data_IF_805863574241
#
_entry.id   IF_805863574241
#
_cell.length_a   1.000
_cell.length_b   1.000
_cell.length_c   1.000
_cell.angle_alpha   90.00
_cell.angle_beta   90.00
_cell.angle_gamma   90.00
#
_symmetry.space_group_name_H-M   'P 1'
#
loop_
_entity.id
_entity.type
_entity.pdbx_description
1 polymer ?
#
# COMPACT_ATOMS: atom_id res chain seq x y z
N UNK A 1 -10.74 27.36 19.75
CA UNK A 1 -10.53 26.89 20.60
C UNK A 1 -9.12 25.86 20.41
N UNK A 2 -8.30 25.92 21.14
CA UNK A 2 -6.88 25.03 21.50
C UNK A 2 -7.39 23.95 21.92
N UNK A 3 -6.61 22.90 21.50
CA UNK A 3 -6.99 21.58 21.53
C UNK A 3 -6.43 21.14 22.80
N UNK A 4 -6.94 19.95 23.39
CA UNK A 4 -5.94 19.57 24.91
C UNK A 4 -4.76 19.49 25.05
N UNK A 5 -3.74 19.67 25.35
CA UNK A 5 -2.42 19.21 25.28
C UNK A 5 -1.44 18.26 25.10
N UNK A 6 -1.83 16.97 25.33
CA UNK A 6 -2.24 15.94 24.74
C UNK A 6 -2.18 15.31 23.52
N UNK A 7 -3.50 16.05 22.95
CA UNK A 7 -3.91 16.05 21.64
C UNK A 7 -3.44 16.60 20.68
N UNK A 8 -2.73 18.20 21.11
CA UNK A 8 -1.46 18.82 20.52
C UNK A 8 -0.23 17.67 20.22
N UNK A 9 -0.32 17.82 21.58
CA UNK A 9 1.28 16.38 21.39
C UNK A 9 1.14 15.22 20.39
N UNK A 10 -0.34 14.29 20.72
CA UNK A 10 -0.20 13.91 19.37
C UNK A 10 -0.55 14.44 18.41
N UNK A 11 -1.26 15.44 17.82
CA UNK A 11 -0.86 15.75 16.35
C UNK A 11 0.02 15.73 15.79
N UNK A 12 0.89 16.82 16.73
CA UNK A 12 2.60 17.14 16.43
C UNK A 12 3.61 15.96 16.31
N UNK A 13 2.85 14.91 16.96
CA UNK A 13 3.65 13.38 16.86
C UNK A 13 3.24 12.93 15.33
N UNK A 14 2.09 13.15 14.79
CA UNK A 14 1.81 12.39 14.20
C UNK A 14 2.68 13.23 12.58
N UNK A 15 2.13 14.49 12.70
CA UNK A 15 2.93 15.17 11.57
C UNK A 15 4.37 15.20 11.76
N UNK A 16 5.34 14.69 12.98
CA UNK A 16 6.95 14.72 12.41
C UNK A 16 6.80 13.19 11.88
N UNK A 17 6.23 12.42 12.24
CA UNK A 17 6.55 10.92 11.60
C UNK A 17 5.90 11.04 10.21
N UNK A 18 4.75 11.89 9.41
CA UNK A 18 4.83 12.34 8.38
C UNK A 18 5.86 12.92 7.41
N UNK A 19 6.43 13.75 8.29
CA UNK A 19 7.62 14.55 7.49
C UNK A 19 8.76 13.37 7.52
N UNK A 20 9.55 12.88 8.49
CA UNK A 20 10.31 11.42 8.47
C UNK A 20 10.31 10.31 7.13
N UNK A 21 8.95 10.18 6.77
CA UNK A 21 8.14 9.45 6.07
C UNK A 21 8.49 10.01 4.67
N UNK A 22 8.30 11.15 4.63
CA UNK A 22 8.30 11.68 2.72
C UNK A 22 9.96 12.05 2.64
N UNK A 23 10.37 12.53 3.82
CA UNK A 23 11.81 12.33 3.36
C UNK A 23 12.62 11.36 3.58
N UNK A 24 12.38 10.09 4.13
CA UNK A 24 12.58 8.52 3.81
C UNK A 24 12.22 7.98 3.01
N UNK A 25 11.53 8.23 1.76
CA UNK A 25 10.45 7.97 0.39
C UNK A 25 11.94 8.60 -0.39
N UNK A 26 12.18 9.96 0.15
CA UNK A 26 12.81 10.47 -1.17
C UNK A 26 14.47 10.04 -0.97
N UNK A 27 15.23 10.25 0.39
CA UNK A 27 15.89 8.80 0.26
C UNK A 27 16.50 8.09 -0.06
N UNK A 28 15.13 6.95 0.14
CA UNK A 28 15.39 5.47 -1.06
C UNK A 28 15.31 5.57 -2.21
N UNK A 29 14.25 6.50 -3.07
CA UNK A 29 14.57 7.31 -4.42
C UNK A 29 15.97 7.68 -4.99
N UNK A 30 16.86 8.25 -4.22
CA UNK A 30 18.14 8.89 -4.40
C UNK A 30 19.14 7.44 -4.41
N UNK A 31 19.00 6.71 -2.94
CA UNK A 31 19.85 6.23 -2.86
C UNK A 31 19.49 4.55 -1.88
N UNK A 32 19.67 3.06 -2.61
CA UNK A 32 18.68 2.05 -1.93
C UNK A 32 19.84 1.95 -0.51
N UNK A 33 21.07 2.53 0.23
CA UNK A 33 22.02 2.27 0.80
C UNK A 33 21.73 3.10 1.59
N UNK A 34 21.46 4.41 1.63
CA UNK A 34 21.71 5.63 2.22
C UNK A 34 20.81 5.45 3.75
N UNK A 35 21.57 5.91 4.63
CA UNK A 35 21.20 5.83 5.99
C UNK A 35 19.29 6.87 6.17
N UNK A 36 18.55 6.07 6.82
CA UNK A 36 17.57 6.65 6.83
C UNK A 36 17.20 7.63 8.32
N UNK A 37 16.56 8.48 7.99
CA UNK A 37 16.21 9.85 9.22
C UNK A 37 14.73 8.65 10.14
N UNK A 38 15.69 8.87 11.73
CA UNK A 38 14.65 8.30 12.52
C UNK A 38 14.53 9.50 13.52
N UNK A 39 13.12 9.53 14.62
CA UNK A 39 13.87 10.23 15.82
C UNK A 39 14.73 10.38 16.64
N UNK A 40 15.01 11.21 17.30
CA UNK A 40 16.29 11.16 17.96
C UNK A 40 16.36 10.02 18.79
N UNK A 41 17.95 10.01 19.95
CA UNK A 41 17.28 9.04 21.12
C UNK A 41 17.23 7.73 20.94
N UNK A 42 16.99 6.46 19.57
CA UNK A 42 16.71 5.75 19.87
C UNK A 42 17.51 4.40 19.30
N UNK A 43 18.97 4.77 19.36
CA UNK A 43 19.87 3.71 19.22
C UNK A 43 20.54 4.32 17.81
N UNK A 44 21.41 3.32 17.79
CA UNK A 44 22.48 3.14 16.45
C UNK A 44 22.72 1.89 15.45
N UNK A 45 21.44 0.72 15.99
CA UNK A 45 21.15 -0.36 14.73
C UNK A 45 20.38 0.14 14.00
N UNK A 46 19.75 -0.66 12.87
CA UNK A 46 19.48 -0.52 11.79
C UNK A 46 17.67 0.45 11.73
N UNK A 47 17.26 0.73 11.21
CA UNK A 47 16.36 1.87 10.80
C UNK A 47 15.33 0.74 10.64
N UNK A 48 14.20 0.83 11.27
CA UNK A 48 13.06 0.09 10.52
C UNK A 48 11.68 0.95 10.80
N UNK A 49 10.76 0.57 9.80
CA UNK A 49 9.38 1.03 10.18
C UNK A 49 8.24 0.50 10.63
N UNK A 50 7.25 0.84 11.34
CA UNK A 50 6.68 0.74 12.32
C UNK A 50 5.27 0.16 11.48
N UNK A 51 4.66 -0.93 11.01
CA UNK A 51 3.54 -0.80 9.91
C UNK A 51 2.04 -0.04 10.53
N UNK A 52 1.75 -0.26 11.61
CA UNK A 52 0.84 0.86 12.53
C UNK A 52 0.91 2.09 12.40
N UNK A 53 1.91 2.98 12.69
CA UNK A 53 2.18 4.41 12.92
C UNK A 53 2.69 4.83 11.58
N UNK A 54 3.95 3.77 11.01
CA UNK A 54 4.80 4.72 10.15
C UNK A 54 5.97 5.78 10.40
N UNK A 55 6.06 5.33 11.88
CA UNK A 55 7.15 5.91 12.67
C UNK A 55 8.58 5.06 12.01
N UNK A 56 9.28 5.82 12.17
CA UNK A 56 10.98 4.78 12.17
C UNK A 56 11.43 4.85 13.38
N UNK A 57 12.21 3.86 13.84
CA UNK A 57 12.72 3.41 15.02
C UNK A 57 13.88 2.24 14.91
N UNK A 58 14.49 2.39 15.93
CA UNK A 58 15.54 1.05 15.92
C UNK A 58 14.92 -0.34 16.26
N UNK A 59 15.97 -0.85 15.26
CA UNK A 59 15.56 -2.47 15.11
C UNK A 59 15.48 -3.14 16.51
N UNK A 60 16.42 -2.80 17.29
CA UNK A 60 16.47 -3.25 18.99
C UNK A 60 15.73 -3.02 19.78
N UNK A 61 14.71 -2.11 19.84
CA UNK A 61 13.97 -1.70 20.44
C UNK A 61 12.40 -1.38 20.10
N UNK A 62 12.07 -1.43 18.56
CA UNK A 62 10.68 -1.15 18.05
C UNK A 62 9.55 -2.11 18.53
N UNK A 63 10.30 -3.03 19.69
CA UNK A 63 9.36 -4.59 20.03
C UNK A 63 8.68 -3.41 21.27
N UNK A 64 9.54 -2.82 21.44
CA UNK A 64 9.03 -1.64 22.99
C UNK A 64 7.95 -0.84 22.62
N UNK A 65 8.52 0.15 21.06
CA UNK A 65 7.30 0.64 20.68
C UNK A 65 6.01 0.09 19.87
N UNK A 66 6.16 -1.30 19.63
CA UNK A 66 4.98 -2.34 19.52
C UNK A 66 3.99 -2.22 20.13
N UNK A 67 4.36 -2.80 21.70
CA UNK A 67 3.60 -2.41 23.37
C UNK A 67 2.50 -1.35 23.35
N UNK A 68 2.91 -0.24 22.88
CA UNK A 68 2.58 1.15 23.43
C UNK A 68 1.31 1.78 21.77
N UNK A 69 1.69 1.44 20.86
CA UNK A 69 1.56 1.95 19.55
C UNK A 69 -0.03 2.06 19.60
N UNK A 70 -0.53 3.18 19.56
CA UNK A 70 -2.02 3.26 19.35
C UNK A 70 -2.73 2.63 18.51
N UNK A 71 -2.46 1.63 17.40
CA UNK A 71 -2.85 1.53 16.45
C UNK A 71 -2.46 -0.53 16.24
N UNK A 72 -2.31 -0.82 17.91
CA UNK A 72 -2.49 -2.45 18.19
C UNK A 72 -4.04 -3.35 17.47
N UNK A 73 -4.94 -2.71 17.37
CA UNK A 73 -6.18 -3.11 17.79
C UNK A 73 -6.74 -4.38 16.98
N UNK A 74 -6.14 -5.04 15.42
CA UNK A 74 -5.90 -5.80 14.65
C UNK A 74 -5.06 -6.55 14.41
N UNK A 75 -3.20 -6.06 14.13
CA UNK A 75 -2.69 -7.09 14.19
C UNK A 75 -1.28 -6.50 14.94
N UNK A 76 -0.62 -7.33 15.34
CA UNK A 76 0.61 -6.84 15.77
C UNK A 76 1.32 -6.08 14.93
N UNK A 77 2.03 -4.84 15.17
CA UNK A 77 2.64 -4.18 14.29
C UNK A 77 3.86 -4.41 13.84
N UNK A 78 4.36 -4.87 12.56
CA UNK A 78 5.16 -5.77 12.58
C UNK A 78 6.59 -4.58 12.06
N UNK A 79 7.43 -4.77 12.02
CA UNK A 79 8.82 -4.21 11.73
C UNK A 79 9.08 -4.36 9.87
N UNK A 80 9.09 -3.43 9.02
CA UNK A 80 9.20 -3.33 8.13
C UNK A 80 10.70 -3.06 7.23
N UNK A 81 11.15 -4.07 6.92
CA UNK A 81 12.51 -3.52 6.07
C UNK A 81 12.24 -2.90 4.70
N UNK A 82 12.97 -1.17 5.22
CA UNK A 82 12.68 -0.03 4.34
C UNK A 82 13.11 0.10 3.03
N UNK A 83 14.12 -1.26 2.66
CA UNK A 83 14.50 -1.40 1.31
C UNK A 83 13.03 -1.54 0.20
N UNK A 84 12.00 -1.51 0.78
CA UNK A 84 10.35 -1.63 0.13
C UNK A 84 10.31 -0.13 -0.40
N UNK A 85 10.37 0.59 0.64
CA UNK A 85 10.12 2.20 0.32
C UNK A 85 10.08 2.70 -0.84
N UNK A 86 10.98 2.12 -1.98
CA UNK A 86 10.55 2.50 -3.12
C UNK A 86 9.34 2.24 -4.10
N UNK A 87 8.37 3.65 -3.93
CA UNK A 87 6.93 3.01 -4.20
C UNK A 87 7.45 3.15 -6.07
N UNK A 88 8.05 3.30 -6.32
CA UNK A 88 8.31 3.36 -8.05
C UNK A 88 8.41 1.76 -8.28
N UNK A 89 7.20 1.66 -9.43
CA UNK A 89 7.08 0.36 -9.90
C UNK A 89 8.29 0.17 -10.56
N UNK A 90 9.10 0.49 -11.03
CA UNK A 90 10.42 1.09 -11.70
C UNK A 90 11.41 0.29 -11.49
N UNK A 91 11.66 0.19 -9.98
CA UNK A 91 12.60 -0.10 -9.29
C UNK A 91 12.67 -1.92 -9.26
N UNK A 92 11.63 -2.16 -9.35
CA UNK A 92 10.79 -3.74 -9.55
C UNK A 92 12.13 -4.33 -10.37
N UNK A 93 12.77 -5.42 -10.24
CA UNK A 93 13.14 -6.95 -10.87
C UNK A 93 11.84 -7.50 -11.32
N UNK A 94 11.25 -7.20 -12.65
CA UNK A 94 10.34 -7.79 -13.39
C UNK A 94 10.60 -8.99 -14.65
N UNK A 95 10.69 -9.79 -14.21
CA UNK A 95 11.12 -10.88 -14.91
C UNK A 95 10.57 -10.36 -16.67
N UNK A 96 11.00 -10.66 -17.48
CA UNK A 96 11.35 -9.99 -18.58
C UNK A 96 9.81 -10.59 -19.36
N UNK A 97 9.53 -12.37 -19.23
CA UNK A 97 8.42 -12.62 -19.82
C UNK A 97 7.09 -12.36 -18.94
N UNK A 98 6.93 -12.01 -17.79
CA UNK A 98 6.20 -11.20 -17.08
C UNK A 98 5.86 -9.76 -17.86
N UNK A 99 7.12 -8.92 -18.15
CA UNK A 99 6.60 -7.48 -18.70
C UNK A 99 6.03 -7.90 -20.26
N UNK A 100 6.33 -8.47 -20.76
CA UNK A 100 5.94 -8.78 -22.89
C UNK A 100 4.26 -9.64 -22.52
N UNK A 101 4.28 -10.18 -21.36
CA UNK A 101 2.86 -11.50 -21.70
C UNK A 101 1.81 -10.65 -20.75
N UNK A 102 2.49 -9.69 -20.03
CA UNK A 102 1.18 -9.22 -18.88
C UNK A 102 1.10 -7.21 -19.01
N UNK A 103 2.29 -6.76 -18.91
CA UNK A 103 2.27 -5.34 -18.67
C UNK A 103 2.16 -4.42 -20.04
N UNK A 104 2.89 -5.09 -21.17
CA UNK A 104 2.79 -4.83 -22.36
C UNK A 104 1.68 -5.09 -22.97
N UNK A 105 0.84 -5.68 -22.62
CA UNK A 105 -0.69 -5.84 -23.34
C UNK A 105 -1.96 -5.67 -22.75
N UNK A 106 -1.97 -4.63 -21.76
CA UNK A 106 -2.77 -3.65 -21.19
C UNK A 106 -3.32 -2.78 -22.59
N UNK A 107 -4.63 -2.65 -22.57
CA UNK A 107 -4.78 -1.11 -23.78
C UNK A 107 -4.60 -0.14 -23.02
N UNK A 108 -4.11 1.14 -23.64
CA UNK A 108 -4.10 2.10 -23.21
C UNK A 108 -5.37 2.78 -22.90
N UNK A 109 -5.90 2.69 -22.28
CA UNK A 109 -6.63 3.29 -20.94
C UNK A 109 -6.15 3.62 -19.77
N UNK A 110 -6.98 4.36 -19.42
CA UNK A 110 -6.52 4.80 -17.72
C UNK A 110 -6.23 4.03 -16.55
N UNK A 111 -7.02 2.96 -16.54
CA UNK A 111 -6.86 1.50 -15.69
C UNK A 111 -5.94 0.68 -16.28
N UNK A 112 -5.08 0.44 -17.34
CA UNK A 112 -4.10 -0.07 -18.40
C UNK A 112 -2.65 0.77 -17.74
N UNK A 113 -2.80 1.92 -17.29
CA UNK A 113 -1.76 2.70 -16.87
C UNK A 113 -1.38 2.75 -15.68
N UNK A 114 -2.93 2.50 -14.91
CA UNK A 114 -2.46 2.06 -13.67
C UNK A 114 -1.86 0.90 -13.46
N UNK A 115 -2.45 -0.33 -14.48
CA UNK A 115 -1.75 -1.49 -14.36
C UNK A 115 -0.44 -1.45 -14.38
N UNK A 116 0.23 -0.62 -15.50
CA UNK A 116 1.95 -0.69 -15.42
C UNK A 116 2.27 0.44 -14.52
N UNK A 117 1.98 1.45 -13.84
CA UNK A 117 2.40 2.32 -13.31
C UNK A 117 2.13 2.17 -11.32
N UNK A 118 1.33 1.75 -11.39
CA UNK A 118 1.38 1.98 -9.97
C UNK A 118 1.81 0.22 -9.11
N UNK A 119 2.43 0.84 -7.89
CA UNK A 119 3.33 -0.36 -7.44
C UNK A 119 2.36 -1.47 -7.27
N UNK A 120 1.26 -1.29 -6.68
CA UNK A 120 0.45 -2.36 -5.38
C UNK A 120 0.14 -3.70 -7.13
N UNK A 121 -0.56 -2.47 -7.80
CA UNK A 121 -0.83 -4.10 -9.23
C UNK A 121 0.20 -4.25 -10.20
N UNK A 122 1.19 -4.12 -10.04
CA UNK A 122 2.60 -4.36 -10.56
C UNK A 122 3.15 -5.62 -9.03
N UNK A 123 3.31 -5.29 -8.38
CA UNK A 123 3.29 -6.87 -7.39
C UNK A 123 1.88 -7.79 -7.27
N UNK A 124 0.83 -7.31 -7.76
CA UNK A 124 0.02 -7.98 -8.09
C UNK A 124 0.06 -9.34 -9.27
N UNK A 125 0.19 -8.64 -9.93
CA UNK A 125 0.64 -8.83 -11.11
C UNK A 125 1.93 -10.47 -11.10
N UNK A 126 3.34 -9.78 -10.78
CA UNK A 126 4.23 -10.57 -10.42
C UNK A 126 4.24 -11.74 -9.52
N UNK A 127 3.60 -11.20 -8.67
CA UNK A 127 3.07 -12.86 -7.61
C UNK A 127 1.92 -13.85 -8.06
N UNK A 128 1.09 -13.24 -8.90
CA UNK A 128 0.23 -13.93 -9.46
C UNK A 128 0.96 -14.99 -10.64
N UNK A 129 2.04 -13.90 -11.45
CA UNK A 129 2.75 -14.89 -12.62
C UNK A 129 3.40 -15.56 -12.00
N UNK A 130 4.58 -15.48 -10.64
CA UNK A 130 4.91 -16.44 -10.54
C UNK A 130 4.32 -17.68 -10.10
N UNK A 131 2.89 -17.45 -9.10
CA UNK A 131 2.35 -18.58 -8.73
C UNK A 131 1.46 -19.41 -9.71
N UNK A 132 1.18 -18.69 -11.07
CA UNK A 132 0.70 -19.64 -11.96
C UNK A 132 1.75 -20.61 -12.53
N UNK A 133 0.90 -21.56 -12.81
CA UNK A 133 1.47 -22.80 -13.17
C UNK A 133 1.39 -22.84 -14.70
N UNK A 134 0.26 -22.38 -15.38
CA UNK A 134 -0.17 -22.35 -16.60
C UNK A 134 0.00 -21.19 -17.38
N UNK A 135 0.46 -20.12 -16.35
CA UNK A 135 0.85 -18.73 -16.77
C UNK A 135 -0.45 -17.97 -17.33
N UNK A 136 -1.75 -18.34 -16.67
CA UNK A 136 -2.79 -17.81 -17.39
C UNK A 136 -3.17 -16.53 -17.27
N UNK A 137 -2.66 -15.89 -18.63
CA UNK A 137 -2.38 -13.77 -18.63
C UNK A 137 -4.06 -13.55 -18.37
N UNK A 138 -4.89 -13.93 -19.17
CA UNK A 138 -6.45 -13.17 -18.81
C UNK A 138 -6.84 -13.15 -17.45
N UNK A 139 -6.61 -14.61 -16.73
CA UNK A 139 -7.26 -14.49 -15.41
C UNK A 139 -6.14 -13.32 -14.31
N UNK A 140 -4.79 -13.00 -14.40
CA UNK A 140 -3.96 -12.49 -14.38
C UNK A 140 -4.31 -10.71 -14.43
N UNK A 141 -4.15 -10.72 -15.72
CA UNK A 141 -4.76 -9.10 -15.92
C UNK A 141 -5.85 -8.70 -15.65
N UNK A 142 -6.98 -9.58 -15.73
CA UNK A 142 -8.20 -9.47 -14.91
C UNK A 142 -8.13 -9.34 -13.68
N UNK A 143 -7.71 -9.62 -13.04
CA UNK A 143 -7.12 -9.68 -11.24
C UNK A 143 -6.34 -8.39 -11.21
N UNK A 144 -5.19 -8.08 -12.12
CA UNK A 144 -4.61 -6.39 -11.99
C UNK A 144 -5.69 -5.25 -12.55
N UNK A 145 -6.49 -5.75 -13.52
CA UNK A 145 -7.32 -4.33 -13.74
C UNK A 145 -8.73 -4.19 -12.99
N UNK A 146 -9.02 -5.34 -12.48
CA UNK A 146 -10.01 -5.20 -11.15
C UNK A 146 -9.38 -4.83 -9.76
N UNK A 147 -7.60 -4.79 -9.32
CA UNK A 147 -7.29 -3.68 -8.86
C UNK A 147 -7.03 -2.65 -9.20
N UNK A 148 -6.79 -2.07 -10.03
CA UNK A 148 -6.45 -0.66 -10.80
C UNK A 148 -7.79 0.26 -11.09
N UNK A 149 -8.94 -0.70 -10.95
CA UNK A 149 -10.08 -0.11 -10.85
C UNK A 149 -10.70 0.55 -9.11
N UNK A 150 -10.13 -0.76 -8.20
CA UNK A 150 -10.68 0.08 -7.24
C UNK A 150 -9.35 1.38 -6.58
N UNK A 151 -8.49 1.37 -7.20
CA UNK A 151 -6.96 2.22 -7.63
C UNK A 151 -7.95 4.04 -7.58
N UNK A 152 -8.17 3.38 -9.00
CA UNK A 152 -9.07 4.67 -9.86
C UNK A 152 -10.17 5.22 -8.90
N UNK A 153 -11.23 4.15 -8.27
CA UNK A 153 -12.38 4.55 -7.35
C UNK A 153 -11.83 5.64 -6.45
N UNK A 154 -10.48 5.35 -5.93
CA UNK A 154 -9.80 5.71 -4.48
C UNK A 154 -9.16 7.19 -4.64
N UNK A 155 -8.69 7.24 -5.66
CA UNK A 155 -8.11 8.42 -6.29
C UNK A 155 -9.28 9.53 -6.41
N UNK A 156 -10.38 8.83 -7.29
CA UNK A 156 -11.56 9.98 -7.08
C UNK A 156 -11.99 10.57 -5.76
N UNK A 157 -12.61 9.20 -5.07
CA UNK A 157 -12.41 9.41 -3.52
C UNK A 157 -12.14 10.57 -2.77
N UNK A 158 -10.65 10.34 -2.90
CA UNK A 158 -9.93 11.03 -1.92
C UNK A 158 -9.33 12.75 -2.56
N UNK A 159 -9.87 12.93 -3.87
CA UNK A 159 -9.10 13.50 -4.91
C UNK A 159 -7.85 13.59 -4.94
N UNK A 160 -7.39 12.88 -4.81
CA UNK A 160 -5.64 12.58 -5.31
C UNK A 160 -5.63 11.24 -6.15
N UNK A 161 -5.76 12.15 -7.47
CA UNK A 161 -4.71 11.55 -8.50
C UNK A 161 -3.91 10.73 -8.61
N UNK A 162 -2.33 11.11 -7.53
CA UNK A 162 -1.50 10.33 -7.59
C UNK A 162 -1.04 9.44 -6.30
N UNK A 163 -2.91 9.32 -5.45
CA UNK A 163 -2.36 7.79 -4.59
C UNK A 163 -2.19 6.78 -5.14
N UNK A 164 -1.10 6.45 -4.02
CA UNK A 164 -0.70 5.13 -4.44
C UNK A 164 -1.95 3.62 -3.93
N UNK A 165 -2.00 2.49 -4.61
CA UNK A 165 -2.68 1.44 -4.32
C UNK A 165 -2.21 0.87 -3.07
N UNK A 166 -0.71 1.42 -2.28
CA UNK A 166 -0.62 0.99 -1.45
C UNK A 166 -1.29 1.99 -0.05
N UNK A 167 -1.61 2.91 -0.81
CA UNK A 167 -2.17 3.84 0.61
C UNK A 167 -3.66 3.41 0.21
N UNK A 168 -4.13 2.44 -0.78
CA UNK A 168 -5.83 2.07 -0.08
C UNK A 168 -5.90 0.90 0.65
N UNK A 169 -4.23 0.02 0.79
CA UNK A 169 -4.71 -0.77 1.82
C UNK A 169 -3.58 -0.45 3.19
N UNK A 170 -3.87 1.09 3.51
CA UNK A 170 -3.93 1.86 4.78
C UNK A 170 -5.22 1.35 5.64
N UNK A 171 -4.90 0.95 6.78
CA UNK A 171 -5.91 0.94 8.03
C UNK A 171 -6.66 2.36 7.80
N UNK A 172 -5.80 3.58 7.60
CA UNK A 172 -6.14 4.63 8.16
C UNK A 172 -7.67 4.84 7.27
N UNK A 173 -7.63 4.35 6.12
CA UNK A 173 -8.57 4.81 5.30
C UNK A 173 -9.82 3.48 4.52
N UNK A 174 -9.76 2.38 5.92
CA UNK A 174 -10.68 1.34 5.78
C UNK A 174 -12.11 1.80 5.27
N UNK A 175 -12.62 2.70 5.98
CA UNK A 175 -13.96 3.09 6.00
C UNK A 175 -14.56 3.76 4.09
N UNK A 176 -13.39 4.28 3.78
CA UNK A 176 -13.45 4.55 2.51
C UNK A 176 -12.94 3.72 1.46
N UNK A 177 -12.58 2.60 1.63
CA UNK A 177 -12.31 1.64 0.67
C UNK A 177 -13.51 0.96 0.92
N UNK A 178 -14.53 0.66 2.33
CA UNK A 178 -16.00 -0.11 2.26
C UNK A 178 -16.67 0.43 1.59
N UNK A 179 -16.85 2.01 1.39
CA UNK A 179 -17.49 2.73 0.57
C UNK A 179 -17.43 2.39 -1.00
N UNK A 180 -15.88 2.30 -1.71
CA UNK A 180 -15.90 2.72 -2.65
C UNK A 180 -15.59 0.88 -3.21
N UNK A 181 -16.24 0.21 -2.11
CA UNK A 181 -16.38 -1.48 -2.84
C UNK A 181 -18.02 -1.30 -2.89
N UNK A 182 -18.68 -1.12 -2.03
CA UNK A 182 -20.11 -0.21 -2.35
C UNK A 182 -20.74 -0.22 -3.78
N UNK A 183 -19.87 1.21 -3.62
CA UNK A 183 -20.51 2.18 -4.96
C UNK A 183 -20.16 1.09 -6.12
N UNK A 184 -19.15 0.17 -5.83
CA UNK A 184 -18.45 -0.62 -7.46
C UNK A 184 -19.33 -1.66 -7.40
N UNK A 185 -19.68 -2.21 -6.62
CA UNK A 185 -20.87 -3.54 -6.47
C UNK A 185 -22.57 -3.37 -6.55
N UNK A 186 -22.97 -1.58 -6.65
CA UNK A 186 -23.95 -1.32 -6.87
C UNK A 186 -24.20 -1.43 -8.11
N UNK A 187 -25.46 -2.19 -9.08
CA UNK A 187 -25.90 -1.76 -10.00
C UNK A 187 -26.89 -0.49 -10.21
N UNK A 188 -26.88 0.13 -11.36
CA UNK A 188 -27.94 1.44 -11.46
C UNK A 188 -29.49 0.96 -11.00
N UNK A 189 -29.65 -0.91 -11.00
CA UNK A 189 -30.91 -0.77 -10.35
C UNK A 189 -31.54 -1.04 -8.87
N UNK A 190 -29.78 -0.44 -8.08
CA UNK A 190 -30.27 -0.58 -6.61
C UNK A 190 -29.66 -2.44 -6.57
N UNK A 191 -29.52 -3.17 -7.55
CA UNK A 191 -29.15 -4.76 -6.90
C UNK A 191 -27.66 -4.90 -6.34
N UNK A 192 -27.44 -5.50 -5.48
CA UNK A 192 -25.43 -6.09 -5.76
C UNK A 192 -24.78 -6.94 -6.48
N UNK A 193 -23.92 -6.49 -7.29
CA UNK A 193 -23.20 -7.37 -7.87
C UNK A 193 -22.52 -8.37 -7.08
N UNK A 194 -23.09 -9.37 -7.00
CA UNK A 194 -22.48 -10.73 -5.60
C UNK A 194 -21.20 -11.36 -5.72
N UNK A 195 -21.10 -11.18 -7.30
CA UNK A 195 -19.88 -11.84 -7.58
C UNK A 195 -19.05 -11.29 -7.66
N UNK A 196 -18.69 -10.02 -8.21
CA UNK A 196 -17.84 -8.82 -8.06
C UNK A 196 -17.64 -8.77 -6.44
N UNK A 197 -18.40 -8.53 -5.37
CA UNK A 197 -17.82 -8.24 -4.01
C UNK A 197 -16.97 -9.76 -3.74
N UNK A 198 -17.56 -10.54 -3.61
CA UNK A 198 -16.61 -11.96 -3.54
C UNK A 198 -15.07 -12.18 -4.20
N UNK A 199 -15.54 -11.33 -5.20
CA UNK A 199 -14.26 -11.62 -6.02
C UNK A 199 -13.20 -10.35 -5.52
N UNK A 200 -13.47 -9.28 -4.97
CA UNK A 200 -12.90 -8.25 -4.53
C UNK A 200 -12.36 -8.77 -3.15
N UNK A 201 -12.95 -9.49 -1.97
CA UNK A 201 -12.72 -10.14 -0.86
C UNK A 201 -11.76 -10.97 -0.72
N UNK A 202 -12.03 -12.09 -2.56
CA UNK A 202 -10.83 -13.03 -1.91
C UNK A 202 -9.39 -12.25 -2.43
N UNK A 203 -10.02 -10.77 -3.48
CA UNK A 203 -8.63 -10.39 -4.15
C UNK A 203 -7.67 -9.67 -2.77
N UNK A 204 -8.37 -9.33 -1.48
CA UNK A 204 -8.10 -7.93 -0.78
C UNK A 204 -7.28 -9.22 0.45
N UNK A 205 -7.79 -10.59 0.78
CA UNK A 205 -7.55 -11.60 1.25
C UNK A 205 -6.49 -11.96 0.62
N UNK A 206 -6.32 -12.20 -0.27
CA UNK A 206 -4.79 -13.02 -0.71
C UNK A 206 -3.60 -12.06 -0.72
N UNK A 207 -4.22 -10.58 -0.54
CA UNK A 207 -3.07 -9.39 -0.02
C UNK A 207 -2.68 -9.03 1.52
N UNK A 208 -3.88 -9.34 2.28
CA UNK A 208 -3.95 -9.13 3.82
C UNK A 208 -3.43 -10.13 4.81
N UNK A 209 -3.18 -11.19 3.73
CA UNK A 209 -2.64 -13.10 4.39
C UNK A 209 -1.18 -13.12 4.45
N UNK A 210 -0.58 -12.72 3.73
CA UNK A 210 0.86 -12.46 3.60
C UNK A 210 1.96 -11.41 3.62
N UNK A 211 2.20 -10.88 4.44
CA UNK A 211 2.79 -9.70 5.31
C UNK A 211 3.91 -10.15 5.96
#
# INVERSE_FOLDING_TARGET
>A
MKLPKREQDRAFASMKKAGILKANRDIRRQSKSAPLIRERSQGQAQTVMCSGCSGFYDAKNIYRHKNVCPRQVSQQPNSRNVTQLSESAASLNIDAKCKNNILNRFRNDRVGDICRTDLLTILLGKKLWAKSVKKEKNVIMAEMRLMANLIASFRKETDDENASGIDLLSFRKFDVLEEIIEQLIEKEDGHEKAGLKLRIGFLLKKKLLKQ
#
